data_IF_074574389370
#
_entry.id   IF_074574389370
#
_cell.length_a   1.000
_cell.length_b   1.000
_cell.length_c   1.000
_cell.angle_alpha   90.00
_cell.angle_beta   90.00
_cell.angle_gamma   90.00
#
_symmetry.space_group_name_H-M   'P 1'
#
loop_
_entity.id
_entity.type
_entity.pdbx_description
1 polymer ?
#
# COMPACT_ATOMS: atom_id res chain seq x y z
N UNK A 1 -16.46 -12.13 -25.64
CA UNK A 1 -16.32 -12.59 -24.09
C UNK A 1 -17.27 -12.80 -23.52
N UNK A 2 -17.76 -13.75 -22.82
CA UNK A 2 -18.93 -13.78 -21.98
C UNK A 2 -18.54 -13.39 -20.37
N UNK A 3 -19.10 -13.07 -19.68
CA UNK A 3 -19.09 -12.84 -18.32
C UNK A 3 -18.41 -14.07 -17.70
N UNK A 4 -18.92 -15.27 -17.73
CA UNK A 4 -18.03 -16.90 -17.35
C UNK A 4 -16.36 -16.41 -18.16
N UNK A 5 -16.42 -16.22 -18.89
CA UNK A 5 -14.30 -16.08 -19.68
C UNK A 5 -14.27 -14.68 -19.08
N UNK A 6 -14.21 -13.61 -18.84
CA UNK A 6 -13.89 -12.89 -18.32
C UNK A 6 -13.70 -12.95 -16.66
N UNK A 7 -14.50 -13.47 -15.74
CA UNK A 7 -14.24 -13.51 -14.64
C UNK A 7 -13.25 -14.60 -14.39
N UNK A 8 -13.52 -15.46 -15.10
CA UNK A 8 -12.02 -16.44 -14.89
C UNK A 8 -10.64 -15.87 -15.05
N UNK A 9 -11.03 -15.22 -16.19
CA UNK A 9 -9.35 -14.24 -16.77
C UNK A 9 -8.91 -13.66 -15.95
N UNK A 10 -9.85 -12.25 -14.87
CA UNK A 10 -9.69 -11.79 -13.79
C UNK A 10 -9.11 -12.54 -12.82
N UNK A 11 -9.78 -13.87 -12.43
CA UNK A 11 -9.01 -14.67 -11.39
C UNK A 11 -7.66 -15.42 -11.45
N UNK A 12 -7.94 -15.74 -12.75
CA UNK A 12 -5.97 -16.05 -13.14
C UNK A 12 -5.09 -14.65 -12.70
N UNK A 13 -5.35 -13.67 -13.34
CA UNK A 13 -4.54 -12.48 -13.08
C UNK A 13 -4.15 -12.29 -11.73
N UNK A 14 -5.26 -12.35 -10.55
CA UNK A 14 -4.98 -11.86 -9.29
C UNK A 14 -3.99 -13.26 -8.61
N UNK A 15 -4.52 -14.19 -8.94
CA UNK A 15 -3.74 -15.82 -8.83
C UNK A 15 -2.30 -15.28 -8.76
N UNK A 16 -1.72 -14.54 -10.22
CA UNK A 16 -0.51 -14.18 -10.96
C UNK A 16 0.06 -13.20 -10.29
N UNK A 17 -0.48 -11.86 -9.95
CA UNK A 17 -0.14 -10.89 -9.08
C UNK A 17 -0.18 -11.63 -7.41
N UNK A 18 -0.84 -12.44 -7.09
CA UNK A 18 -0.78 -13.03 -5.69
C UNK A 18 0.22 -13.51 -5.63
N UNK A 19 0.54 -14.52 -6.26
CA UNK A 19 2.08 -15.49 -6.30
C UNK A 19 3.51 -14.90 -6.42
N UNK A 20 3.38 -13.49 -6.65
CA UNK A 20 4.48 -13.12 -7.00
C UNK A 20 4.59 -11.35 -5.38
N UNK A 21 3.18 -11.29 -5.10
CA UNK A 21 3.02 -9.96 -4.24
C UNK A 21 4.26 -10.31 -3.13
N UNK A 22 5.07 -10.29 -2.37
CA UNK A 22 5.23 -9.75 -0.99
C UNK A 22 4.34 -8.88 -0.27
N UNK A 23 3.67 -9.36 0.67
CA UNK A 23 2.92 -8.67 1.58
C UNK A 23 3.82 -8.30 2.83
N UNK A 24 4.96 -9.64 3.12
CA UNK A 24 5.79 -8.64 4.19
C UNK A 24 6.66 -7.65 3.84
N UNK A 25 6.64 -7.83 2.84
CA UNK A 25 8.19 -6.49 2.56
C UNK A 25 7.22 -5.15 2.04
N UNK A 26 5.78 -5.89 2.02
CA UNK A 26 4.90 -4.19 1.72
C UNK A 26 4.77 -3.56 3.31
N UNK A 27 4.05 -4.73 3.70
CA UNK A 27 3.79 -4.09 5.25
C UNK A 27 5.15 -3.70 6.15
N UNK A 28 6.19 -4.07 5.83
CA UNK A 28 7.48 -3.87 6.74
C UNK A 28 7.87 -2.10 5.83
N UNK A 29 7.78 -2.26 4.49
CA UNK A 29 8.27 -1.01 3.70
C UNK A 29 7.26 0.07 4.62
N UNK A 30 6.17 -0.23 4.82
CA UNK A 30 4.37 0.75 5.51
C UNK A 30 5.13 1.12 6.70
N UNK A 31 5.68 0.26 7.40
CA UNK A 31 6.00 1.33 8.12
C UNK A 31 7.82 1.24 8.55
N UNK A 32 8.64 1.41 7.36
CA UNK A 32 9.56 1.98 7.43
C UNK A 32 9.37 3.45 7.05
N UNK A 33 8.34 3.71 6.27
CA UNK A 33 8.09 5.02 6.15
C UNK A 33 7.41 5.35 7.24
N UNK A 34 6.46 4.67 7.61
CA UNK A 34 5.32 5.58 8.89
C UNK A 34 6.61 6.11 10.09
N UNK A 35 7.70 5.35 10.42
CA UNK A 35 8.77 5.61 11.04
C UNK A 35 9.73 6.52 11.09
N UNK A 36 9.86 6.69 9.50
CA UNK A 36 10.91 7.91 9.11
C UNK A 36 10.06 9.35 9.06
N UNK A 37 8.88 9.40 8.75
CA UNK A 37 7.50 10.18 8.78
C UNK A 37 7.17 11.14 9.87
N UNK A 38 6.56 10.21 10.50
CA UNK A 38 5.64 10.12 12.03
C UNK A 38 6.43 11.22 13.07
N UNK A 39 7.70 11.54 13.01
CA UNK A 39 8.19 12.43 13.70
C UNK A 39 8.65 14.12 13.10
N UNK A 40 8.33 14.18 11.84
CA UNK A 40 8.55 14.97 10.83
C UNK A 40 7.77 16.09 11.00
N UNK A 41 8.23 17.69 10.33
CA UNK A 41 7.49 18.36 10.12
C UNK A 41 6.35 18.20 8.87
N UNK A 42 5.12 19.09 8.91
CA UNK A 42 4.10 18.82 8.32
C UNK A 42 4.13 18.98 6.79
N UNK A 43 4.98 19.19 6.37
CA UNK A 43 5.60 19.91 4.81
C UNK A 43 6.18 18.21 4.48
N UNK A 44 7.15 17.84 4.90
CA UNK A 44 7.53 16.24 4.72
C UNK A 44 6.40 15.23 5.29
N UNK A 45 5.70 15.37 6.45
CA UNK A 45 4.70 14.35 6.93
C UNK A 45 3.52 14.68 5.49
N UNK A 46 3.51 15.60 4.88
CA UNK A 46 2.40 15.84 3.68
C UNK A 46 2.65 14.78 2.88
N UNK A 47 3.60 15.07 1.88
CA UNK A 47 3.74 14.00 0.73
C UNK A 47 3.96 12.53 1.56
N UNK A 48 4.79 12.15 2.25
CA UNK A 48 5.63 11.05 2.57
C UNK A 48 4.02 10.21 3.16
N UNK A 49 2.84 11.35 4.23
CA UNK A 49 2.38 10.58 4.99
C UNK A 49 0.83 10.22 4.19
N UNK A 50 1.04 10.82 2.83
CA UNK A 50 -0.47 10.71 1.99
C UNK A 50 0.04 9.28 1.30
N UNK A 51 1.52 8.64 0.98
CA UNK A 51 2.01 7.42 0.41
C UNK A 51 1.73 6.55 2.00
N UNK A 52 2.29 6.49 2.92
CA UNK A 52 1.67 6.04 3.61
C UNK A 52 0.34 5.43 4.08
N UNK A 53 -0.36 6.59 3.46
CA UNK A 53 -2.33 6.31 3.92
C UNK A 53 -2.32 5.61 2.67
N UNK A 54 -2.31 6.26 1.59
CA UNK A 54 -2.89 5.23 0.29
C UNK A 54 -1.91 3.65 0.33
N UNK A 55 -0.78 3.43 0.42
CA UNK A 55 -0.20 2.02 0.82
C UNK A 55 -0.72 1.64 1.98
N UNK A 56 -1.04 1.97 3.06
CA UNK A 56 -1.59 1.19 4.18
C UNK A 56 -2.96 0.76 3.85
N UNK A 57 -4.24 1.51 3.39
CA UNK A 57 -5.44 1.70 2.69
C UNK A 57 -5.63 0.21 1.58
N UNK A 58 -4.50 0.45 0.81
CA UNK A 58 -4.45 -0.33 -0.34
C UNK A 58 -3.87 -1.98 0.45
N UNK A 59 -3.22 -1.98 1.22
CA UNK A 59 -2.18 -3.40 1.49
C UNK A 59 -3.76 -4.15 3.06
N UNK A 60 -4.60 -3.43 3.05
CA UNK A 60 -5.45 -3.62 4.16
C UNK A 60 -6.76 -4.14 3.49
N UNK A 61 -6.90 -3.73 2.64
CA UNK A 61 -8.30 -4.52 1.10
C UNK A 61 -7.70 -5.76 0.80
N UNK A 62 -6.75 -6.09 0.74
CA UNK A 62 -6.73 -7.37 0.28
C UNK A 62 -6.86 -8.63 0.76
N UNK A 63 -6.99 -8.48 2.20
CA UNK A 63 -7.56 -9.64 2.90
C UNK A 63 -9.58 -9.64 3.15
N UNK A 64 -9.89 -8.50 2.71
CA UNK A 64 -11.45 -7.87 2.58
C UNK A 64 -11.70 -8.99 1.33
N UNK A 65 -13.10 -9.84 2.35
CA UNK A 65 -13.37 -11.25 1.30
C UNK A 65 -14.83 -10.54 0.00
N UNK A 66 -15.01 -9.59 0.77
CA UNK A 66 -16.17 -8.75 -0.03
C UNK A 66 -15.73 -7.92 -1.22
N UNK A 67 -14.58 -8.06 -1.28
CA UNK A 67 -13.86 -6.76 -2.30
C UNK A 67 -13.84 -7.58 -3.90
N UNK A 68 -15.00 -7.08 -4.59
CA UNK A 68 -14.63 -7.68 -6.38
C UNK A 68 -13.17 -7.64 -6.71
N UNK A 69 -12.92 -8.83 -7.37
CA UNK A 69 -11.81 -9.11 -8.03
C UNK A 69 -11.38 -8.32 -8.99
N UNK A 70 -11.55 -7.74 -9.82
CA UNK A 70 -11.20 -6.44 -10.66
C UNK A 70 -11.05 -5.09 -9.73
N UNK A 71 -10.93 -5.53 -8.57
CA UNK A 71 -11.02 -4.39 -7.85
C UNK A 71 -9.07 -4.84 -6.75
N UNK A 72 -9.51 -5.71 -6.70
CA UNK A 72 -8.00 -6.72 -6.17
C UNK A 72 -7.06 -6.88 -7.26
N UNK A 73 -6.78 -6.68 -8.23
CA UNK A 73 -6.45 -6.47 -9.50
C UNK A 73 -5.67 -5.10 -9.16
N UNK A 74 -6.53 -4.22 -9.41
CA UNK A 74 -5.86 -2.86 -9.35
C UNK A 74 -5.63 -2.34 -8.18
N UNK A 75 -5.82 -2.87 -7.26
CA UNK A 75 -5.04 -2.55 -5.69
C UNK A 75 -3.61 -3.52 -6.09
N UNK A 76 -3.08 -4.60 -6.69
CA UNK A 76 -1.92 -5.20 -6.78
C UNK A 76 -1.03 -3.97 -7.86
N UNK A 77 -1.65 -3.28 -8.84
CA UNK A 77 -1.55 -2.65 -9.84
C UNK A 77 -0.60 -1.50 -8.71
N UNK A 78 -1.39 -0.87 -8.04
CA UNK A 78 -1.06 0.61 -7.14
C UNK A 78 -0.14 0.29 -6.26
N UNK A 79 -0.48 -0.84 -5.63
CA UNK A 79 0.85 -1.54 -4.54
C UNK A 79 2.37 -1.13 -5.48
N UNK A 80 2.26 -2.06 -6.77
CA UNK A 80 3.18 -2.53 -7.53
C UNK A 80 3.76 -0.70 -7.82
N UNK A 81 3.19 -0.44 -8.13
CA UNK A 81 3.37 1.19 -8.58
C UNK A 81 4.18 1.86 -7.81
N UNK A 82 3.35 2.08 -6.31
CA UNK A 82 3.84 2.66 -5.14
C UNK A 82 5.51 1.57 -4.36
N UNK A 83 5.57 0.18 -4.22
CA UNK A 83 6.83 -0.09 -4.37
C UNK A 83 8.07 -0.04 -5.38
N UNK A 84 7.97 -0.08 -6.80
CA UNK A 84 8.25 -0.55 -7.78
C UNK A 84 10.07 1.10 -7.96
N UNK A 85 9.40 2.66 -7.98
CA UNK A 85 10.12 3.44 -7.92
C UNK A 85 10.82 3.40 -6.53
N UNK A 86 10.19 2.97 -5.01
CA UNK A 86 10.48 3.22 -3.90
C UNK A 86 11.68 2.54 -3.88
N UNK A 87 11.49 1.30 -4.38
CA UNK A 87 12.77 0.46 -4.24
C UNK A 87 13.85 0.31 -5.01
N UNK A 88 13.88 1.45 -6.37
CA UNK A 88 15.16 1.46 -6.85
C UNK A 88 16.19 2.71 -6.68
N UNK A 89 15.21 4.00 -5.85
CA UNK A 89 15.75 5.26 -5.73
C UNK A 89 15.86 5.20 -3.86
N UNK A 90 16.65 5.02 -3.05
CA UNK A 90 17.10 5.63 -1.94
C UNK A 90 16.65 6.65 -1.49
N UNK A 91 17.94 7.80 -2.46
CA UNK A 91 19.12 8.89 -1.89
C UNK A 91 18.55 9.95 -3.23
N UNK A 92 17.91 9.79 -4.29
CA UNK A 92 17.45 10.70 -5.14
C UNK A 92 15.99 11.58 -5.48
N UNK A 93 15.09 12.32 -4.69
CA UNK A 93 13.93 12.88 -4.97
C UNK A 93 13.70 13.96 -5.57
N UNK A 94 14.46 14.53 -6.30
CA UNK A 94 13.38 15.85 -7.20
C UNK A 94 12.12 15.38 -7.07
N UNK A 95 11.11 16.01 -6.88
CA UNK A 95 9.67 15.29 -7.03
C UNK A 95 9.00 16.66 -8.32
N UNK A 96 9.71 15.77 -9.73
CA UNK A 96 8.85 16.61 -11.01
C UNK A 96 8.62 15.43 -11.55
N UNK A 97 7.48 15.09 -12.20
CA UNK A 97 6.95 13.84 -13.11
C UNK A 97 5.92 12.69 -12.44
N UNK A 98 5.77 12.64 -10.92
CA UNK A 98 5.05 12.08 -10.67
C UNK A 98 3.73 12.00 -10.42
N UNK A 99 3.28 13.29 -10.62
CA UNK A 99 1.90 13.75 -10.33
C UNK A 99 0.76 13.09 -11.18
N UNK A 100 0.58 12.66 -12.42
CA UNK A 100 0.03 11.79 -12.77
C UNK A 100 -0.67 10.37 -12.66
N UNK A 101 0.50 10.07 -12.24
CA UNK A 101 0.45 8.39 -11.91
C UNK A 101 -0.22 8.42 -10.25
N UNK A 102 0.17 8.99 -9.09
CA UNK A 102 -0.42 8.82 -8.00
C UNK A 102 -1.71 9.45 -7.85
N UNK A 103 -1.99 10.51 -9.00
CA UNK A 103 -3.57 10.77 -9.19
C UNK A 103 -4.54 9.65 -9.59
N UNK A 104 -3.77 8.30 -10.33
CA UNK A 104 -4.04 7.02 -10.63
C UNK A 104 -4.20 6.46 -9.16
N UNK A 105 -3.12 6.16 -8.17
CA UNK A 105 -3.21 5.58 -7.24
C UNK A 105 -4.72 6.63 -6.22
N UNK A 106 -4.38 7.50 -6.26
CA UNK A 106 -5.54 7.85 -5.27
C UNK A 106 -7.00 7.88 -5.83
N UNK A 107 -7.17 7.05 -6.97
CA UNK A 107 -8.47 6.94 -7.36
C UNK A 107 -8.54 5.39 -6.86
N UNK A 108 -7.74 4.55 -7.25
CA UNK A 108 -7.60 3.16 -6.91
C UNK A 108 -8.28 3.12 -5.45
N UNK A 109 -7.10 4.14 -4.31
CA UNK A 109 -7.61 4.03 -3.06
C UNK A 109 -9.39 4.36 -3.37
N UNK A 110 -9.38 5.74 -3.37
CA UNK A 110 -10.98 5.71 -3.77
C UNK A 110 -11.93 4.93 -3.83
N UNK A 111 -11.54 4.54 -5.00
CA UNK A 111 -12.07 2.97 -5.73
C UNK A 111 -12.63 1.98 -4.48
N UNK A 112 -11.75 1.88 -3.70
CA UNK A 112 -11.73 0.51 -2.61
C UNK A 112 -11.56 0.75 -1.45
N UNK A 113 -11.75 2.12 -0.96
CA UNK A 113 -12.26 2.83 0.48
C UNK A 113 -13.05 2.50 1.15
N UNK A 114 -14.26 1.76 0.53
CA UNK A 114 -15.30 1.03 1.34
C UNK A 114 -14.84 -0.80 1.80
N UNK A 115 -13.58 -1.24 1.57
CA UNK A 115 -13.19 -2.32 2.17
C UNK A 115 -11.68 -1.83 2.60
N UNK A 116 -11.55 -0.82 2.94
CA UNK A 116 -10.11 -0.45 3.81
C UNK A 116 -10.36 -0.48 5.35
N UNK A 117 -10.16 -1.01 6.59
CA UNK A 117 -10.34 -0.94 7.87
C UNK A 117 -8.93 0.31 8.58
N UNK A 118 -8.07 0.52 7.22
CA UNK A 118 -6.40 1.06 7.37
C UNK A 118 -6.76 2.69 8.66
N UNK A 119 -5.68 2.48 9.31
CA UNK A 119 -5.85 3.77 10.58
C UNK A 119 -4.43 3.85 10.45
N UNK A 120 -3.68 4.93 10.68
CA UNK A 120 -2.83 5.83 11.09
C UNK A 120 -2.52 5.81 12.30
N UNK A 121 -3.38 5.39 13.38
CA UNK A 121 -3.32 5.70 14.76
C UNK A 121 -3.27 4.20 15.62
N UNK A 122 -3.79 3.17 14.50
CA UNK A 122 -3.57 1.56 14.47
C UNK A 122 -1.55 1.25 14.16
N UNK A 123 -1.63 1.81 12.86
CA UNK A 123 0.11 1.88 12.37
C UNK A 123 1.14 1.92 13.56
N UNK A 124 0.74 3.19 14.54
CA UNK A 124 1.62 3.64 15.54
C UNK A 124 1.35 2.96 16.15
N UNK A 125 0.71 2.44 16.97
CA UNK A 125 0.27 1.50 18.13
C UNK A 125 1.23 0.22 17.82
N UNK A 126 1.14 -0.07 16.24
CA UNK A 126 1.57 -1.66 15.84
C UNK A 126 3.00 -0.98 15.86
N UNK A 127 3.75 -0.57 15.41
CA UNK A 127 5.26 0.09 15.25
C UNK A 127 5.84 0.32 16.98
N UNK A 128 5.10 0.76 18.08
CA UNK A 128 5.22 1.29 19.49
C UNK A 128 5.41 -0.22 20.11
N UNK A 129 4.61 -1.01 19.76
CA UNK A 129 4.48 -2.16 20.38
C UNK A 129 5.87 -3.18 19.75
N UNK A 130 5.75 -2.97 19.06
CA UNK A 130 7.17 -3.72 18.19
C UNK A 130 8.70 -3.42 19.06
N UNK A 131 8.33 -2.15 18.87
CA UNK A 131 9.47 -1.41 19.98
C UNK A 131 9.79 -1.61 21.41
N UNK A 132 8.72 -1.69 22.34
CA UNK A 132 8.59 -2.36 23.34
C UNK A 132 8.87 -4.01 23.06
N UNK A 133 8.46 -4.91 22.22
CA UNK A 133 8.87 -6.00 22.21
C UNK A 133 9.91 -6.65 22.75
N UNK A 134 10.91 -5.54 21.72
CA UNK A 134 12.24 -5.34 21.26
C UNK A 134 13.06 -5.23 22.23
N UNK A 135 12.80 -4.54 23.44
CA UNK A 135 13.54 -3.96 24.63
C UNK A 135 13.23 -4.67 25.78
N UNK A 136 12.27 -5.68 25.96
CA UNK A 136 12.41 -6.58 26.72
C UNK A 136 12.71 -8.04 26.60
N UNK A 137 13.28 -8.08 25.48
CA UNK A 137 14.26 -9.64 24.61
C UNK A 137 15.68 -8.93 24.51
N UNK A 138 16.22 -8.22 24.64
CA UNK A 138 17.47 -7.78 25.33
C UNK A 138 17.97 -7.76 27.16
#
# INVERSE_FOLDING_TARGET
>A
MSDEEKRVSEEELVDTYQKHFDKNLALKLLKKLRKSTRDKPKVIAGTAGAIVSSLGKLLSTLDNPAMPIHLKALVFGAIGYILLPLDLIPDIMPVVGYGDDLASVAGVVTAVAAYSDFSLDELDKEIDAEKALKVIGE
#
